data_IF_560348402276
#
_entry.id   IF_560348402276
#
_cell.length_a   1.000
_cell.length_b   1.000
_cell.length_c   1.000
_cell.angle_alpha   90.00
_cell.angle_beta   90.00
_cell.angle_gamma   90.00
#
_symmetry.space_group_name_H-M   'P 1'
#
loop_
_entity.id
_entity.type
_entity.pdbx_description
1 polymer ?
#
# COMPACT_ATOMS: atom_id res chain seq x y z
N UNK A 1 12.33 11.92 -8.13
CA UNK A 1 11.38 11.86 -9.22
C UNK A 1 10.64 10.66 -10.00
N UNK A 2 10.05 9.90 -8.93
CA UNK A 2 10.03 8.52 -8.51
C UNK A 2 8.89 8.12 -8.94
N UNK A 3 7.89 8.62 -7.23
CA UNK A 3 6.49 8.19 -7.05
C UNK A 3 5.45 8.05 -8.35
N UNK A 4 5.56 8.52 -8.84
CA UNK A 4 4.58 9.25 -9.98
C UNK A 4 4.37 7.73 -11.01
N UNK A 5 5.62 7.25 -11.45
CA UNK A 5 6.47 6.28 -12.61
C UNK A 5 5.40 4.62 -11.88
N UNK A 6 5.97 4.77 -10.33
CA UNK A 6 5.45 3.75 -9.50
C UNK A 6 3.63 3.21 -9.85
N UNK A 7 3.19 4.52 -9.64
CA UNK A 7 1.51 4.83 -9.51
C UNK A 7 1.24 4.41 -10.88
N UNK A 8 1.86 5.06 -12.17
CA UNK A 8 1.43 4.91 -13.21
C UNK A 8 1.76 3.00 -13.67
N UNK A 9 2.51 2.63 -13.22
CA UNK A 9 3.13 1.18 -13.21
C UNK A 9 2.10 0.78 -12.54
N UNK A 10 2.23 0.58 -11.54
CA UNK A 10 1.10 -0.20 -10.75
C UNK A 10 -0.93 0.25 -11.12
N UNK A 11 -0.72 1.04 -11.61
CA UNK A 11 -2.30 1.28 -12.69
C UNK A 11 -2.10 0.17 -13.72
N UNK A 12 -1.55 0.29 -14.33
CA UNK A 12 -1.19 0.03 -15.73
C UNK A 12 -1.08 -2.08 -15.05
N UNK A 13 0.02 -2.38 -14.15
CA UNK A 13 -0.73 -3.65 -13.96
C UNK A 13 -1.52 -4.15 -12.94
N UNK A 14 -2.26 -3.28 -12.98
CA UNK A 14 -4.56 -3.54 -12.31
C UNK A 14 -4.83 -3.75 -13.37
N UNK A 15 -4.14 -3.13 -14.78
CA UNK A 15 -5.14 -3.16 -15.71
C UNK A 15 -5.30 -4.56 -16.57
N UNK A 16 -3.95 -5.06 -15.80
CA UNK A 16 -3.71 -6.23 -16.48
C UNK A 16 -3.41 -7.53 -15.48
N UNK A 17 -4.39 -8.31 -15.61
CA UNK A 17 -4.42 -9.13 -14.65
C UNK A 17 -3.14 -10.36 -14.54
N UNK A 18 -2.82 -10.83 -15.45
CA UNK A 18 -0.93 -11.44 -15.66
C UNK A 18 0.10 -10.88 -14.65
N UNK A 19 -0.19 -9.67 -14.79
CA UNK A 19 1.11 -8.50 -13.89
C UNK A 19 0.29 -8.97 -12.85
N UNK A 20 -0.71 -8.03 -11.96
CA UNK A 20 -1.63 -8.09 -11.02
C UNK A 20 -1.55 -9.61 -10.13
N UNK A 21 -1.23 -10.87 -10.80
CA UNK A 21 -1.03 -11.81 -10.18
C UNK A 21 0.36 -12.40 -9.53
N UNK A 22 1.21 -11.83 -10.82
CA UNK A 22 2.45 -11.86 -10.63
C UNK A 22 3.22 -11.03 -9.36
N UNK A 23 2.25 -9.84 -8.92
CA UNK A 23 2.14 -8.85 -7.88
C UNK A 23 2.13 -9.55 -6.80
N UNK A 24 0.71 -10.07 -6.60
CA UNK A 24 -0.15 -10.73 -5.69
C UNK A 24 0.61 -12.15 -5.43
N UNK A 25 1.86 -12.53 -5.85
CA UNK A 25 2.66 -13.54 -5.54
C UNK A 25 4.05 -12.63 -4.78
N UNK A 26 4.87 -13.66 -3.80
CA UNK A 26 6.09 -13.23 -2.82
C UNK A 26 6.89 -12.94 -4.13
N UNK A 27 7.07 -12.18 -4.85
CA UNK A 27 7.80 -11.96 -5.98
C UNK A 27 8.91 -10.80 -5.34
N UNK A 28 10.36 -11.42 -5.80
CA UNK A 28 11.44 -11.39 -5.64
C UNK A 28 11.60 -9.58 -5.64
N UNK A 29 11.94 -8.86 -5.35
CA UNK A 29 12.26 -7.02 -5.43
C UNK A 29 12.81 -7.24 -6.69
N UNK A 30 14.01 -7.34 -6.75
CA UNK A 30 14.71 -7.59 -8.29
C UNK A 30 14.06 -7.72 -9.56
N UNK A 31 12.68 -8.91 -9.21
CA UNK A 31 11.92 -9.26 -10.66
C UNK A 31 11.53 -8.35 -10.88
N UNK A 32 11.10 -7.28 -9.46
CA UNK A 32 9.73 -5.96 -9.88
C UNK A 32 10.50 -5.01 -10.32
N UNK A 33 11.83 -4.50 -10.40
CA UNK A 33 12.29 -3.86 -10.90
C UNK A 33 12.87 -4.05 -12.04
N UNK A 34 12.58 -5.41 -12.31
CA UNK A 34 13.12 -5.82 -14.42
C UNK A 34 12.01 -5.57 -14.65
N UNK A 35 10.86 -5.84 -14.44
CA UNK A 35 9.48 -5.83 -15.00
C UNK A 35 8.92 -4.39 -15.00
N UNK A 36 9.30 -3.16 -14.45
CA UNK A 36 9.50 -2.20 -14.35
C UNK A 36 10.16 -1.56 -15.55
N UNK A 37 11.71 -2.02 -15.27
CA UNK A 37 12.46 -0.97 -16.08
C UNK A 37 12.50 -1.86 -17.81
N UNK A 38 11.61 -2.99 -17.94
CA UNK A 38 11.36 -3.33 -19.53
C UNK A 38 10.30 -2.94 -20.17
N UNK A 39 9.33 -1.86 -19.16
CA UNK A 39 8.26 -1.42 -19.72
C UNK A 39 8.65 0.51 -19.37
N UNK A 40 10.23 -0.01 -19.62
CA UNK A 40 10.76 2.07 -19.32
C UNK A 40 10.26 2.68 -18.57
N UNK A 41 9.98 1.86 -17.04
CA UNK A 41 9.45 2.76 -16.08
C UNK A 41 10.74 2.65 -15.15
N UNK A 42 11.65 3.47 -14.48
CA UNK A 42 12.79 3.81 -13.92
C UNK A 42 12.57 3.54 -12.05
N UNK A 43 11.91 2.70 -11.72
CA UNK A 43 11.69 2.43 -10.65
C UNK A 43 13.10 2.05 -9.40
N UNK A 44 13.13 1.81 -7.92
CA UNK A 44 13.88 2.29 -6.92
C UNK A 44 13.34 1.28 -6.06
N UNK A 45 14.19 0.36 -5.62
CA UNK A 45 13.74 -0.06 -4.18
C UNK A 45 13.43 0.63 -3.05
N UNK A 46 13.58 2.10 -3.03
CA UNK A 46 13.06 3.02 -1.99
C UNK A 46 11.57 3.53 -2.24
N UNK A 47 11.34 3.48 -4.31
CA UNK A 47 10.16 3.90 -4.25
C UNK A 47 9.03 2.57 -3.35
N UNK A 48 9.15 1.49 -3.87
CA UNK A 48 8.67 0.20 -3.69
C UNK A 48 8.53 0.10 -1.77
N UNK A 49 9.73 0.35 -1.48
CA UNK A 49 9.59 0.64 0.00
C UNK A 49 8.65 1.89 0.47
N UNK A 50 8.78 2.87 0.10
CA UNK A 50 8.04 3.97 -0.02
C UNK A 50 6.38 3.72 0.24
N UNK A 51 6.46 3.49 -1.08
CA UNK A 51 4.75 2.48 -1.37
C UNK A 51 4.11 1.14 -0.05
N UNK A 52 5.35 0.61 0.40
CA UNK A 52 4.86 -0.44 1.18
C UNK A 52 4.40 0.48 2.58
N UNK A 53 5.07 1.44 2.84
CA UNK A 53 5.06 2.18 3.97
C UNK A 53 3.90 3.11 4.41
N UNK A 54 3.27 3.94 2.76
CA UNK A 54 2.33 4.41 2.83
C UNK A 54 1.46 3.34 3.22
N UNK A 55 0.99 2.69 2.71
CA UNK A 55 -0.47 1.08 2.64
C UNK A 55 -0.13 0.67 4.36
N UNK A 56 1.14 0.93 4.89
CA UNK A 56 1.34 0.12 5.96
C UNK A 56 0.63 1.07 7.14
N UNK A 57 1.01 2.08 6.85
CA UNK A 57 0.86 3.66 7.74
C UNK A 57 -0.86 3.64 7.63
N UNK A 58 -1.29 3.71 6.10
CA UNK A 58 -2.68 4.03 6.08
C UNK A 58 -3.43 2.76 6.63
N UNK A 59 -3.37 1.83 6.67
CA UNK A 59 -3.95 0.65 7.85
C UNK A 59 -3.71 0.90 8.96
N UNK A 60 -2.43 1.54 9.43
CA UNK A 60 -2.11 1.45 10.76
C UNK A 60 -3.13 2.49 11.62
N UNK A 61 -3.56 3.33 10.80
CA UNK A 61 -4.26 4.72 10.86
C UNK A 61 -5.52 4.19 11.54
N UNK A 62 -6.54 3.36 10.28
CA UNK A 62 -7.44 2.70 10.56
C UNK A 62 -8.11 1.67 11.57
N UNK A 63 -7.21 0.89 11.77
CA UNK A 63 -6.75 0.40 12.84
C UNK A 63 -7.20 1.11 14.19
N UNK A 64 -6.28 2.00 14.32
CA UNK A 64 -5.99 2.74 15.39
C UNK A 64 -7.31 3.60 15.69
N UNK A 65 -8.15 4.27 15.13
CA UNK A 65 -9.65 4.67 14.86
C UNK A 65 -10.55 3.45 15.44
N UNK A 66 -10.71 2.76 14.83
CA UNK A 66 -11.48 1.39 15.01
C UNK A 66 -11.64 1.41 16.73
N UNK A 67 -10.51 1.32 17.08
CA UNK A 67 -10.20 1.43 18.52
C UNK A 67 -10.46 2.17 19.87
N UNK A 68 -9.83 3.44 18.74
CA UNK A 68 -10.98 5.02 19.87
C UNK A 68 -12.00 5.17 20.08
N UNK A 69 -12.96 4.79 18.60
CA UNK A 69 -14.33 4.72 18.64
C UNK A 69 -15.00 4.16 19.61
N UNK A 70 -14.40 2.83 19.71
CA UNK A 70 -15.69 1.68 20.12
C UNK A 70 -14.94 2.38 22.14
N UNK A 71 -13.87 2.38 22.69
CA UNK A 71 -13.60 3.06 23.87
C UNK A 71 -14.55 4.25 24.05
N UNK A 72 -14.58 4.90 23.39
CA UNK A 72 -14.94 6.68 23.59
C UNK A 72 -16.90 6.19 23.87
N UNK A 73 -17.53 5.51 23.51
CA UNK A 73 -19.05 4.97 23.06
C UNK A 73 -19.23 4.27 24.51
N UNK A 74 -18.42 3.28 25.15
CA UNK A 74 -18.21 2.88 26.43
C UNK A 74 -18.05 3.87 27.65
N UNK A 75 -17.21 5.04 27.35
CA UNK A 75 -17.06 5.84 28.50
C UNK A 75 -18.81 6.57 28.90
N UNK A 76 -19.28 6.80 27.54
CA UNK A 76 -20.98 7.49 27.82
C UNK A 76 -21.49 6.71 28.76
N UNK A 77 -21.73 5.61 28.30
CA UNK A 77 -22.42 4.95 28.82
C UNK A 77 -22.57 4.90 30.62
N UNK A 78 -21.43 4.95 31.37
CA UNK A 78 -20.82 4.81 32.26
C UNK A 78 -21.16 6.37 33.19
N UNK A 79 -21.39 7.54 32.80
CA UNK A 79 -22.03 8.42 33.95
C UNK A 79 -23.45 8.17 34.64
N UNK A 80 -23.87 8.10 35.30
CA UNK A 80 -24.99 7.81 36.25
C UNK A 80 -25.62 9.09 36.20
N UNK A 81 -26.46 10.29 35.69
CA UNK A 81 -27.19 11.54 35.51
C UNK A 81 -27.88 11.42 37.44
#
# INVERSE_FOLDING_TARGET
>A
MSLDQLDAFLARARADADLQQRLNQPLELAAFLALAAEQGYQLSESDVIAAQQRQESELSDEELQHRTASEACRLRHFIPS
#
